data_IF_272026064229
#
_entry.id   IF_272026064229
#
_cell.length_a   1.000
_cell.length_b   1.000
_cell.length_c   1.000
_cell.angle_alpha   90.00
_cell.angle_beta   90.00
_cell.angle_gamma   90.00
#
_symmetry.space_group_name_H-M   'P 1'
#
loop_
_entity.id
_entity.type
_entity.pdbx_description
1 polymer ?
#
# COMPACT_ATOMS: atom_id res chain seq x y z
N UNK A 1 -3.70 -16.84 10.37
CA UNK A 1 -3.00 -17.62 9.72
C UNK A 1 -1.74 -17.05 8.57
N UNK A 2 -0.90 -18.36 8.25
CA UNK A 2 0.28 -18.31 7.37
C UNK A 2 -0.67 -18.45 5.78
N UNK A 3 -0.05 -17.39 4.93
CA UNK A 3 0.40 -17.55 3.33
C UNK A 3 -0.12 -19.21 2.53
N UNK A 4 0.87 -20.26 3.14
CA UNK A 4 0.53 -21.43 2.81
C UNK A 4 -0.46 -21.82 2.99
N UNK A 5 -0.83 -21.73 4.08
CA UNK A 5 -2.19 -22.04 5.04
C UNK A 5 -3.46 -21.27 4.45
N UNK A 6 -3.34 -20.16 3.92
CA UNK A 6 -4.62 -19.69 2.97
C UNK A 6 -4.94 -20.01 1.59
N UNK A 7 -3.76 -20.50 1.38
CA UNK A 7 -3.11 -20.50 -0.47
C UNK A 7 -4.18 -22.42 -0.59
N UNK A 8 -3.79 -22.93 0.61
CA UNK A 8 -4.46 -24.12 0.33
C UNK A 8 -5.94 -24.76 0.78
N UNK A 9 -6.28 -23.54 1.60
CA UNK A 9 -7.52 -22.65 2.05
C UNK A 9 -8.96 -23.13 0.89
N UNK A 10 -7.89 -21.72 -0.09
CA UNK A 10 -8.69 -21.31 -1.26
C UNK A 10 -8.47 -22.26 -2.49
N UNK A 11 -7.10 -22.94 -2.35
CA UNK A 11 -7.28 -24.09 -3.55
C UNK A 11 -8.25 -25.52 -3.52
N UNK A 12 -8.45 -25.88 -2.11
CA UNK A 12 -9.47 -26.75 -1.74
C UNK A 12 -11.37 -26.58 -1.76
N UNK A 13 -11.17 -24.97 -2.44
CA UNK A 13 -12.50 -24.63 -2.54
C UNK A 13 -12.75 -24.47 -4.29
N UNK A 14 -11.54 -24.18 -4.82
CA UNK A 14 -11.96 -23.50 -6.22
C UNK A 14 -11.09 -25.07 -6.98
N UNK A 15 -10.85 -25.94 -6.37
CA UNK A 15 -9.98 -26.68 -7.25
C UNK A 15 -8.75 -26.77 -7.96
N UNK A 16 -7.99 -25.81 -7.43
CA UNK A 16 -7.04 -25.16 -8.25
C UNK A 16 -5.42 -25.53 -7.43
N UNK A 17 -4.21 -25.28 -8.32
CA UNK A 17 -2.94 -25.63 -7.08
C UNK A 17 -2.71 -24.53 -6.27
N UNK A 18 -2.63 -24.94 -4.70
CA UNK A 18 -2.25 -23.73 -3.96
C UNK A 18 -1.34 -23.13 -4.50
N UNK A 19 -0.24 -23.24 -4.81
CA UNK A 19 1.17 -22.46 -5.39
C UNK A 19 0.74 -21.42 -6.53
N UNK A 20 -0.82 -21.32 -6.73
CA UNK A 20 -0.98 -20.32 -7.87
C UNK A 20 -1.47 -19.25 -7.42
N UNK A 21 -2.21 -19.07 -5.93
CA UNK A 21 -2.68 -17.89 -5.29
C UNK A 21 -1.67 -17.87 -4.15
N UNK A 22 -0.78 -18.63 -3.73
CA UNK A 22 0.40 -18.07 -2.75
C UNK A 22 1.64 -17.18 -2.81
N UNK A 23 1.72 -16.69 -3.83
CA UNK A 23 2.07 -15.33 -4.46
C UNK A 23 1.07 -13.99 -3.62
N UNK A 24 0.04 -14.21 -3.67
CA UNK A 24 -0.93 -13.30 -3.86
C UNK A 24 -1.27 -12.84 -2.28
N UNK A 25 -1.05 -14.28 -1.27
CA UNK A 25 -1.60 -14.37 -0.42
C UNK A 25 -0.05 -13.60 0.90
N UNK A 26 1.04 -14.30 0.05
CA UNK A 26 2.17 -13.45 0.51
C UNK A 26 2.13 -12.35 0.46
N UNK A 27 1.80 -11.98 -0.77
CA UNK A 27 1.42 -10.26 -0.93
C UNK A 27 0.92 -9.36 0.19
N UNK A 28 0.04 -10.48 0.48
CA UNK A 28 -1.19 -9.36 1.58
C UNK A 28 -0.45 -9.58 2.93
N UNK A 29 0.48 -10.55 3.16
CA UNK A 29 1.47 -10.55 4.49
C UNK A 29 2.30 -9.75 4.67
N UNK A 30 2.92 -9.42 3.14
CA UNK A 30 4.19 -8.91 3.29
C UNK A 30 5.00 -7.48 4.37
N UNK A 31 3.60 -6.98 4.91
CA UNK A 31 3.87 -5.77 5.86
C UNK A 31 3.99 -6.85 7.08
N UNK A 32 4.28 -7.81 6.94
CA UNK A 32 4.44 -8.65 8.54
C UNK A 32 6.14 -8.95 8.65
N UNK A 33 6.86 -7.82 7.52
CA UNK A 33 8.31 -7.83 7.22
C UNK A 33 8.35 -6.72 8.26
N UNK A 34 7.66 -5.80 8.25
CA UNK A 34 7.89 -4.30 8.72
C UNK A 34 7.30 -4.66 10.21
N UNK A 35 6.03 -5.42 10.54
CA UNK A 35 5.36 -5.25 12.08
C UNK A 35 4.57 -6.43 11.99
N UNK A 36 5.64 -7.33 12.82
CA UNK A 36 5.15 -8.88 13.17
C UNK A 36 3.91 -8.96 13.92
N UNK A 37 3.20 -8.20 14.37
CA UNK A 37 1.87 -8.38 15.14
C UNK A 37 0.72 -7.86 14.13
N UNK A 38 -0.67 -8.54 14.50
CA UNK A 38 -1.98 -8.40 14.19
C UNK A 38 -1.91 -7.13 13.26
N UNK A 39 -2.34 -5.89 14.24
CA UNK A 39 -1.85 -4.69 13.40
C UNK A 39 -1.36 -4.46 11.92
N UNK A 40 -0.19 -5.24 11.64
CA UNK A 40 -0.04 -4.92 10.12
C UNK A 40 -1.07 -5.14 9.25
N UNK A 41 -2.31 -5.90 9.64
CA UNK A 41 -3.11 -6.40 8.65
C UNK A 41 -3.94 -5.06 8.44
N UNK A 42 -4.11 -3.76 9.00
CA UNK A 42 -4.40 -2.39 8.42
C UNK A 42 -3.93 -1.65 7.15
N UNK A 43 -2.76 -2.13 6.69
CA UNK A 43 -2.49 -1.55 5.29
C UNK A 43 -3.56 -2.74 4.23
N UNK A 44 -3.04 -4.35 4.05
CA UNK A 44 -3.02 -4.66 3.14
C UNK A 44 -4.52 -5.61 3.34
N UNK A 45 -5.27 -6.14 4.58
CA UNK A 45 -5.74 -6.52 5.02
C UNK A 45 -7.48 -5.85 4.89
N UNK A 46 -7.62 -5.17 3.33
CA UNK A 46 -8.77 -4.62 3.37
C UNK A 46 -9.39 -4.99 1.66
N UNK A 47 -10.92 -4.82 1.38
CA UNK A 47 -11.35 -5.75 0.68
C UNK A 47 -11.27 -5.03 -0.64
N UNK A 48 -10.93 -3.34 -0.43
CA UNK A 48 -10.67 -2.35 -1.37
C UNK A 48 -9.53 -1.92 -1.47
N UNK A 49 -8.37 -1.04 -0.65
CA UNK A 49 -7.40 -1.00 -1.29
C UNK A 49 -6.28 -1.86 -1.43
N UNK A 50 -6.44 -3.27 0.04
CA UNK A 50 -5.72 -4.48 -0.63
C UNK A 50 -6.04 -4.95 -1.73
N UNK A 51 -7.37 -4.98 -2.43
CA UNK A 51 -7.35 -5.60 -3.51
C UNK A 51 -7.32 -4.98 -4.14
N UNK A 52 -6.86 -3.62 -4.55
CA UNK A 52 -6.62 -2.49 -5.36
C UNK A 52 -5.08 -2.49 -5.85
N UNK A 53 -4.47 -2.78 -4.67
CA UNK A 53 -3.06 -2.96 -4.72
C UNK A 53 -2.59 -4.03 -4.99
N UNK A 54 -3.32 -5.77 -4.69
CA UNK A 54 -2.97 -6.45 -5.19
C UNK A 54 -3.33 -6.91 -6.65
N UNK A 55 -4.45 -6.12 -7.45
CA UNK A 55 -4.92 -6.39 -8.92
C UNK A 55 -3.66 -5.64 -9.05
N UNK A 56 -3.00 -4.27 -8.93
CA UNK A 56 -2.05 -3.91 -9.98
C UNK A 56 -0.60 -4.80 -9.74
N UNK A 57 -0.32 -5.61 -8.60
CA UNK A 57 0.89 -6.24 -8.38
C UNK A 57 0.50 -7.53 -9.02
N UNK A 58 -0.74 -8.02 -9.49
CA UNK A 58 -1.08 -9.36 -10.10
C UNK A 58 -1.78 -9.12 -11.35
N UNK A 59 -1.56 -8.25 -12.81
CA UNK A 59 -2.02 -7.77 -13.11
C UNK A 59 -2.67 -8.34 -14.39
N UNK A 60 -1.74 -10.06 -14.70
CA UNK A 60 -2.59 -10.98 -15.51
C UNK A 60 -3.62 -11.95 -14.99
N UNK A 61 -3.94 -11.64 -13.59
CA UNK A 61 -5.02 -12.62 -12.72
C UNK A 61 -6.38 -11.36 -12.66
N UNK A 62 -7.17 -12.00 -13.30
CA UNK A 62 -8.70 -11.47 -12.80
C UNK A 62 -9.48 -11.94 -11.43
N UNK A 63 -8.97 -12.64 -10.93
CA UNK A 63 -9.51 -13.71 -9.39
C UNK A 63 -8.86 -13.16 -8.64
N UNK A 64 -8.05 -12.03 -8.21
CA UNK A 64 -7.20 -11.32 -7.25
C UNK A 64 -8.20 -10.72 -6.16
N UNK A 65 -8.92 -10.14 -6.53
CA UNK A 65 -9.75 -9.59 -5.66
C UNK A 65 -10.97 -10.18 -4.94
N UNK A 66 -11.26 -11.81 -5.56
CA UNK A 66 -11.90 -12.59 -4.51
C UNK A 66 -10.82 -13.05 -3.85
N UNK A 67 -9.33 -13.51 -4.33
CA UNK A 67 -8.61 -14.30 -3.63
C UNK A 67 -8.12 -13.31 -2.04
N UNK A 68 -7.77 -12.02 -2.47
CA UNK A 68 -7.81 -10.77 -1.30
C UNK A 68 -9.32 -10.28 -0.39
N UNK A 69 -10.67 -10.63 -0.98
CA UNK A 69 -11.89 -10.66 -0.12
C UNK A 69 -12.05 -11.85 0.85
N UNK A 70 -11.36 -13.05 0.61
CA UNK A 70 -12.06 -14.69 1.41
C UNK A 70 -10.36 -14.25 2.10
N UNK A 71 -9.35 -14.15 1.93
CA UNK A 71 -7.88 -13.83 2.38
C UNK A 71 -8.42 -12.64 3.47
N UNK A 72 -9.11 -11.63 3.67
CA UNK A 72 -9.10 -10.72 4.73
C UNK A 72 -10.31 -11.40 5.93
N UNK A 73 -11.33 -12.22 5.03
CA UNK A 73 -12.18 -12.75 5.71
C UNK A 73 -11.83 -14.18 6.80
N UNK A 74 -11.02 -14.79 6.42
CA UNK A 74 -10.68 -15.81 6.87
C UNK A 74 -9.81 -14.91 7.94
N UNK A 75 -9.02 -13.79 7.73
CA UNK A 75 -7.89 -13.68 8.63
C UNK A 75 -8.91 -12.61 10.07
N UNK A 76 -9.87 -11.96 9.46
CA UNK A 76 -10.67 -11.02 10.40
C UNK A 76 -11.86 -11.24 10.69
N UNK A 77 -12.67 -12.60 10.23
CA UNK A 77 -14.13 -13.09 10.40
C UNK A 77 -14.67 -12.37 9.51
N UNK A 78 -14.89 -11.06 8.99
CA UNK A 78 -15.54 -10.30 7.47
C UNK A 78 -15.02 -9.32 7.02
N UNK A 79 -15.68 -8.72 5.89
CA UNK A 79 -14.84 -7.78 4.98
C UNK A 79 -14.57 -6.97 5.66
N UNK A 80 -13.33 -6.44 5.56
CA UNK A 80 -13.26 -4.82 6.32
C UNK A 80 -12.73 -3.69 4.78
N UNK A 81 -13.32 -2.50 5.33
CA UNK A 81 -12.66 -1.86 4.15
C UNK A 81 -11.40 -0.71 4.65
N UNK A 82 -10.50 -0.10 4.04
CA UNK A 82 -9.71 0.97 4.53
C UNK A 82 -10.61 2.23 5.72
N UNK A 83 -11.71 2.51 4.92
CA UNK A 83 -12.34 3.45 5.96
C UNK A 83 -12.72 3.06 7.63
N UNK A 84 -13.01 1.27 7.12
CA UNK A 84 -13.21 0.61 8.93
C UNK A 84 -12.26 0.98 9.30
N UNK A 85 -10.96 0.32 9.07
CA UNK A 85 -9.65 0.31 9.54
C UNK A 85 -9.08 1.81 10.08
N UNK A 86 -9.03 2.70 9.74
CA UNK A 86 -9.21 4.29 9.93
C UNK A 86 -10.05 4.35 10.87
N UNK A 87 -11.53 4.36 10.87
CA UNK A 87 -12.12 4.45 11.77
C UNK A 87 -11.80 4.10 13.34
N UNK A 88 -11.33 2.67 13.32
CA UNK A 88 -10.27 1.91 14.88
C UNK A 88 -8.78 2.92 15.17
N UNK A 89 -8.95 4.03 14.22
CA UNK A 89 -7.40 4.43 14.29
C UNK A 89 -7.80 5.78 15.59
N UNK A 90 -6.86 5.55 16.43
CA UNK A 90 -6.48 7.31 16.36
C UNK A 90 -5.89 8.29 16.09
N UNK A 91 -7.08 8.63 15.12
CA UNK A 91 -6.81 9.64 13.92
C UNK A 91 -5.73 11.07 14.31
N UNK A 92 -5.69 11.42 16.01
CA UNK A 92 -4.95 12.62 16.22
C UNK A 92 -3.24 12.02 16.26
N UNK A 93 -3.17 11.04 16.21
CA UNK A 93 -1.72 9.81 16.17
C UNK A 93 -1.50 9.50 15.36
N UNK A 94 -1.66 9.71 14.26
CA UNK A 94 -1.60 9.27 12.95
C UNK A 94 -1.06 10.02 11.99
N UNK A 95 0.18 10.14 11.60
CA UNK A 95 1.19 10.85 10.77
C UNK A 95 0.77 11.64 10.09
N UNK A 96 1.47 13.06 9.95
CA UNK A 96 0.51 14.18 9.14
C UNK A 96 1.23 14.55 8.21
N UNK A 97 1.09 15.10 7.03
CA UNK A 97 1.67 16.04 6.24
C UNK A 97 2.16 17.38 7.05
N UNK A 98 3.30 17.77 6.58
CA UNK A 98 4.20 18.60 7.33
C UNK A 98 3.16 20.28 6.64
N UNK A 99 3.13 21.23 7.80
CA UNK A 99 2.36 22.06 6.95
C UNK A 99 3.03 22.96 6.10
N UNK A 100 3.68 22.97 5.44
CA UNK A 100 4.28 23.76 4.67
C UNK A 100 3.89 22.65 3.41
N UNK A 101 3.53 21.60 3.41
CA UNK A 101 3.12 20.93 2.25
C UNK A 101 1.67 20.47 1.51
N UNK A 102 1.02 21.43 2.81
CA UNK A 102 -0.47 21.52 2.53
C UNK A 102 -0.30 23.35 1.84
N UNK A 103 -1.44 23.12 1.06
CA UNK A 103 -2.47 22.00 0.39
C UNK A 103 -1.03 20.95 -0.30
N UNK A 104 -1.46 20.20 -0.15
CA UNK A 104 -0.55 19.45 -1.24
C UNK A 104 -1.18 19.01 -2.37
N UNK A 105 -0.40 19.94 -3.90
CA UNK A 105 -0.19 19.79 -4.78
C UNK A 105 0.31 18.48 -5.75
N UNK A 106 -0.62 18.15 -6.36
CA UNK A 106 -0.52 16.34 -6.77
C UNK A 106 0.31 16.47 -8.22
N UNK A 107 0.32 17.61 -9.11
CA UNK A 107 1.00 17.36 -10.06
C UNK A 107 2.52 18.57 -9.88
N UNK A 108 2.46 18.94 -9.08
CA UNK A 108 3.84 19.53 -8.32
C UNK A 108 5.12 18.44 -7.76
N UNK A 109 4.62 17.26 -7.04
CA UNK A 109 4.79 16.45 -6.68
C UNK A 109 5.45 15.32 -8.26
N UNK A 110 4.52 15.18 -9.20
CA UNK A 110 5.26 14.39 -9.94
C UNK A 110 6.18 15.47 -11.06
N UNK A 111 6.20 17.05 -10.93
CA UNK A 111 7.00 17.62 -12.33
C UNK A 111 8.12 17.80 -11.15
N UNK A 112 8.32 17.88 -9.87
CA UNK A 112 9.13 18.12 -9.01
C UNK A 112 10.24 16.25 -9.56
N UNK A 113 9.48 15.64 -9.31
CA UNK A 113 10.44 14.28 -9.36
C UNK A 113 10.63 14.02 -10.82
N UNK A 114 9.83 14.28 -11.84
CA UNK A 114 10.55 14.46 -13.35
C UNK A 114 11.63 15.19 -13.55
N UNK A 115 11.89 16.72 -12.99
CA UNK A 115 12.94 17.54 -13.06
C UNK A 115 13.89 17.21 -12.44
N UNK A 116 14.07 16.45 -10.92
CA UNK A 116 14.83 16.01 -10.21
C UNK A 116 15.76 14.88 -10.73
N UNK A 117 15.24 13.92 -11.44
CA UNK A 117 15.40 12.45 -11.99
C UNK A 117 16.01 12.77 -13.33
N UNK A 118 15.53 14.08 -13.98
CA UNK A 118 15.93 14.50 -15.42
C UNK A 118 15.15 13.27 -16.44
N UNK A 119 14.10 13.32 -15.54
CA UNK A 119 13.36 12.30 -17.39
C UNK A 119 12.66 13.10 -18.24
N UNK A 120 12.53 12.47 -18.77
CA UNK A 120 11.92 13.21 -20.15
C UNK A 120 10.50 13.09 -20.16
N UNK A 121 9.77 12.19 -19.24
CA UNK A 121 8.12 12.00 -19.49
C UNK A 121 7.61 11.80 -17.98
N UNK A 122 6.86 12.28 -17.43
CA UNK A 122 6.19 12.01 -16.16
C UNK A 122 5.84 10.78 -15.50
N UNK A 123 5.50 9.79 -16.51
CA UNK A 123 4.67 8.33 -16.68
C UNK A 123 5.35 7.32 -15.51
N UNK A 124 6.85 7.52 -15.07
CA UNK A 124 7.38 7.07 -13.81
C UNK A 124 6.53 7.51 -12.48
N UNK A 125 7.31 8.92 -12.65
CA UNK A 125 6.51 10.02 -11.10
C UNK A 125 5.16 9.56 -11.04
N UNK A 126 4.14 9.83 -12.23
CA UNK A 126 2.79 10.16 -12.58
C UNK A 126 2.06 8.39 -11.78
N UNK A 127 2.73 7.22 -11.97
CA UNK A 127 2.40 6.31 -11.92
C UNK A 127 2.82 6.25 -10.04
N UNK A 128 4.03 6.40 -9.87
CA UNK A 128 3.97 6.29 -8.14
C UNK A 128 3.11 6.53 -7.81
N UNK A 129 2.85 8.24 -7.84
CA UNK A 129 1.78 9.52 -7.48
C UNK A 129 0.22 8.20 -7.38
N UNK A 130 0.06 7.72 -8.24
CA UNK A 130 -1.23 6.91 -8.30
C UNK A 130 -1.30 5.90 -7.30
N UNK A 131 -0.28 5.25 -7.20
CA UNK A 131 -0.02 4.12 -6.28
C UNK A 131 -0.74 4.96 -4.88
N UNK A 132 0.54 6.12 -4.40
CA UNK A 132 0.27 6.42 -3.22
C UNK A 132 -1.09 7.13 -2.75
N UNK A 133 -1.32 7.81 -3.63
CA UNK A 133 -2.85 8.39 -3.52
C UNK A 133 -3.85 7.85 -3.31
N UNK A 134 -4.07 6.16 -3.43
CA UNK A 134 -4.99 5.55 -3.22
C UNK A 134 -5.98 6.03 -1.90
N UNK A 135 -5.24 5.37 -0.77
CA UNK A 135 -5.87 5.87 0.17
C UNK A 135 -6.65 7.31 0.42
N UNK A 136 -6.12 7.87 -0.48
CA UNK A 136 -7.23 9.35 -0.43
C UNK A 136 -8.62 9.45 -1.33
N UNK A 137 -8.43 8.41 -2.34
CA UNK A 137 -9.40 8.02 -3.12
C UNK A 137 -9.88 6.80 -2.51
N UNK A 138 -9.71 5.83 -1.66
CA UNK A 138 -10.70 5.06 -0.92
C UNK A 138 -11.52 5.31 0.48
N UNK A 139 -10.67 6.42 1.17
CA UNK A 139 -11.22 7.05 2.36
C UNK A 139 -10.94 8.10 2.72
N UNK A 140 -12.27 9.47 1.48
CA UNK A 140 -11.88 10.52 1.40
C UNK A 140 -12.60 11.36 2.67
N UNK A 141 -13.32 11.17 3.57
CA UNK A 141 -13.27 11.69 4.29
C UNK A 141 -12.68 11.42 5.97
N UNK A 142 -11.52 11.19 5.56
CA UNK A 142 -10.42 11.21 6.39
C UNK A 142 -9.26 12.02 6.13
N UNK A 143 -9.60 12.69 4.67
CA UNK A 143 -8.41 13.86 3.84
C UNK A 143 -7.37 13.53 4.27
N UNK A 144 -6.00 14.62 4.09
CA UNK A 144 -5.03 14.78 4.04
C UNK A 144 -4.12 13.45 4.98
N UNK A 145 -5.02 13.20 6.34
CA UNK A 145 -4.17 12.58 7.16
C UNK A 145 -4.18 10.69 6.22
N UNK A 146 -5.01 10.01 5.21
CA UNK A 146 -4.44 9.08 4.69
C UNK A 146 -3.70 9.10 4.14
N UNK A 147 -2.94 10.27 3.32
CA UNK A 147 -2.04 9.77 3.09
C UNK A 147 -0.62 9.05 3.73
N UNK A 148 -0.88 8.68 4.92
CA UNK A 148 0.10 8.45 5.87
C UNK A 148 -0.03 6.83 5.67
N UNK A 149 -1.02 6.41 5.15
CA UNK A 149 -1.92 4.62 4.95
C UNK A 149 -0.31 4.33 3.97
N UNK A 150 0.12 4.91 2.99
CA UNK A 150 1.22 4.59 1.99
C UNK A 150 2.11 5.35 1.81
N UNK A 151 2.45 6.57 3.00
CA UNK A 151 3.02 7.19 2.82
C UNK A 151 4.42 7.38 4.24
N UNK A 152 4.62 6.16 4.39
CA UNK A 152 5.71 5.23 5.05
C UNK A 152 6.13 4.42 4.28
N UNK A 153 7.23 4.18 4.89
CA UNK A 153 9.05 2.49 4.76
C UNK A 153 7.41 1.66 3.96
N UNK A 154 6.54 0.69 4.04
CA UNK A 154 6.14 0.04 3.56
C UNK A 154 5.38 0.18 2.42
N UNK A 155 5.01 1.50 2.11
CA UNK A 155 4.42 2.22 0.62
C UNK A 155 5.62 2.45 -0.39
N UNK A 156 6.44 2.71 0.30
CA UNK A 156 7.98 2.78 -0.41
C UNK A 156 8.22 1.16 -1.21
N UNK A 157 8.16 0.23 -0.61
CA UNK A 157 8.38 -1.27 -0.61
C UNK A 157 7.09 -1.99 -1.68
N UNK A 158 5.76 -1.46 -1.48
CA UNK A 158 4.75 -2.16 -2.43
C UNK A 158 4.64 -1.37 -3.72
N UNK A 159 5.36 0.36 -3.63
CA UNK A 159 5.56 0.83 -5.32
C UNK A 159 6.65 0.19 -5.75
N UNK A 160 7.54 -0.07 -5.14
CA UNK A 160 8.98 -0.96 -6.21
C UNK A 160 7.87 -2.58 -6.31
N UNK A 161 7.66 -3.49 -5.86
CA UNK A 161 6.55 -4.78 -6.08
C UNK A 161 5.91 -4.59 -6.84
N UNK A 162 4.92 -3.13 -7.08
CA UNK A 162 3.97 -2.84 -7.71
C UNK A 162 4.64 -2.85 -9.42
N UNK A 163 5.18 -1.76 -8.85
CA UNK A 163 6.03 -1.07 -10.44
C UNK A 163 7.44 -1.96 -11.16
N UNK A 164 7.51 -2.61 -10.30
CA UNK A 164 8.78 -3.09 -10.69
C UNK A 164 10.40 -3.18 -9.97
N UNK A 165 11.21 -3.24 -10.57
CA UNK A 165 12.83 -2.67 -9.82
C UNK A 165 12.98 -1.83 -10.59
N UNK A 166 14.02 -0.98 -10.77
CA UNK A 166 14.99 -0.32 -11.11
C UNK A 166 14.97 -0.51 -12.93
N UNK A 167 15.05 1.15 -13.43
CA UNK A 167 15.02 0.61 -15.02
C UNK A 167 15.58 1.90 -15.53
N UNK A 168 15.69 1.72 -16.89
CA UNK A 168 16.13 2.72 -17.53
C UNK A 168 15.20 3.51 -18.44
N UNK A 169 15.14 4.61 -18.15
CA UNK A 169 14.25 5.38 -19.11
C UNK A 169 14.65 6.42 -20.05
N UNK A 170 13.80 7.27 -20.59
CA UNK A 170 14.48 8.70 -21.47
C UNK A 170 14.31 9.85 -20.89
N UNK A 171 15.99 10.23 -20.55
CA UNK A 171 16.14 11.15 -19.85
C UNK A 171 15.74 12.67 -20.40
N UNK A 172 15.53 13.61 -20.25
CA UNK A 172 15.15 14.81 -21.02
C UNK A 172 16.05 15.36 -22.13
N UNK A 173 17.60 15.07 -21.91
CA UNK A 173 18.46 15.36 -22.50
C UNK A 173 18.69 14.48 -23.63
N UNK A 174 17.95 13.54 -23.82
CA UNK A 174 17.39 12.31 -24.69
C UNK A 174 19.10 11.32 -24.10
N UNK A 175 19.55 11.53 -23.00
CA UNK A 175 20.53 10.73 -22.40
C UNK A 175 19.70 9.78 -21.26
N UNK A 176 20.12 8.14 -21.37
CA UNK A 176 19.26 7.26 -20.45
C UNK A 176 19.73 7.90 -18.93
N UNK A 177 18.43 7.43 -18.18
CA UNK A 177 18.74 7.92 -16.94
C UNK A 177 18.01 6.65 -16.18
N UNK A 178 18.79 6.19 -14.90
CA UNK A 178 17.56 5.31 -13.67
C UNK A 178 16.72 5.14 -12.85
N UNK A 179 16.14 5.12 -13.83
CA UNK A 179 14.50 5.44 -12.48
C UNK A 179 14.15 4.29 -11.71
N UNK A 180 14.04 4.07 -10.43
CA UNK A 180 13.76 3.42 -9.34
C UNK A 180 12.08 3.95 -8.64
N UNK A 181 11.15 3.06 -9.22
CA UNK A 181 10.38 3.66 -7.90
C UNK A 181 9.95 3.71 -7.13
N UNK A 182 10.70 3.01 -5.61
CA UNK A 182 10.96 3.36 -4.72
C UNK A 182 11.86 4.08 -4.17
N UNK A 183 12.81 5.37 -4.89
CA UNK A 183 13.53 6.52 -4.72
C UNK A 183 12.68 7.57 -5.21
N UNK A 184 11.67 7.38 -6.36
CA UNK A 184 10.64 8.45 -6.34
C UNK A 184 9.67 8.64 -5.11
N UNK A 185 8.69 7.26 -4.93
CA UNK A 185 8.05 7.45 -3.99
C UNK A 185 8.90 7.97 -2.16
N UNK A 186 9.98 7.29 -1.89
CA UNK A 186 10.67 7.94 -1.15
C UNK A 186 10.76 9.61 -0.54
N UNK A 187 11.11 10.23 -2.27
CA UNK A 187 11.35 11.95 -2.03
C UNK A 187 9.60 12.42 -2.19
N UNK A 188 8.62 11.65 -2.93
CA UNK A 188 7.32 12.21 -2.80
C UNK A 188 6.82 11.98 -1.31
N UNK A 189 7.32 11.17 -0.52
CA UNK A 189 6.83 10.75 0.72
C UNK A 189 7.71 11.45 1.83
N UNK A 190 8.60 11.71 1.74
CA UNK A 190 9.91 13.10 2.02
C UNK A 190 9.33 14.66 2.26
N UNK A 191 8.86 14.79 0.27
CA UNK A 191 8.03 16.00 0.23
C UNK A 191 6.69 16.27 1.06
N UNK A 192 6.47 15.30 1.50
CA UNK A 192 4.64 15.37 2.41
C UNK A 192 5.17 15.57 3.50
N UNK A 193 5.81 14.70 4.03
CA UNK A 193 5.91 14.43 5.42
C UNK A 193 7.62 14.99 6.39
N UNK A 194 8.16 15.12 5.12
CA UNK A 194 9.59 16.10 5.63
C UNK A 194 10.63 14.96 6.20
N UNK A 195 10.17 13.45 6.53
CA UNK A 195 10.54 12.56 6.70
C UNK A 195 10.26 11.34 5.97
N UNK A 196 10.33 9.94 6.02
CA UNK A 196 9.74 8.85 5.85
C UNK A 196 9.63 8.43 7.18
N UNK A 197 7.89 8.14 7.30
CA UNK A 197 7.25 7.92 8.74
C UNK A 197 7.72 6.62 8.58
N UNK A 198 8.06 5.66 9.77
CA UNK A 198 8.05 4.43 10.20
C UNK A 198 6.61 3.66 9.93
N UNK A 199 6.17 2.19 9.64
CA UNK A 199 4.92 1.29 9.60
C UNK A 199 4.25 1.51 11.26
N UNK A 200 5.43 1.58 11.79
CA UNK A 200 5.00 1.26 13.30
C UNK A 200 4.30 2.68 13.51
N UNK A 201 4.70 3.81 13.22
CA UNK A 201 3.58 5.19 13.61
C UNK A 201 2.21 5.35 13.19
N UNK A 202 2.28 4.36 12.09
CA UNK A 202 0.86 4.33 11.27
C UNK A 202 -0.09 3.27 11.91
N UNK A 203 0.27 2.12 12.35
CA UNK A 203 -0.44 0.66 12.97
C UNK A 203 -0.50 0.69 14.06
N UNK A 204 0.22 1.44 15.35
CA UNK A 204 -0.08 1.08 16.59
C UNK A 204 -0.92 2.64 17.11
N UNK A 205 -1.64 3.37 16.30
CA UNK A 205 -2.86 4.05 16.72
C UNK A 205 -4.03 3.43 16.47
N UNK A 206 -4.25 1.97 15.93
CA UNK A 206 -4.74 1.07 16.39
C UNK A 206 -5.49 0.91 17.45
N UNK A 207 -6.62 1.42 17.64
CA UNK A 207 -7.07 0.56 19.24
C UNK A 207 -7.16 -0.25 19.83
N UNK A 208 -7.11 -0.82 20.88
CA UNK A 208 -6.92 -2.13 21.33
C UNK A 208 -8.13 -3.22 21.35
N UNK A 209 -9.60 -2.59 21.49
CA UNK A 209 -10.11 -3.52 21.16
C UNK A 209 -10.63 -4.42 20.31
N UNK A 210 -10.33 -4.04 19.23
CA UNK A 210 -10.31 -4.72 18.02
C UNK A 210 -9.85 -6.29 17.66
N UNK A 211 -8.70 -5.90 18.46
CA UNK A 211 -7.54 -7.52 18.58
C UNK A 211 -7.94 -8.65 18.70
N UNK A 212 -9.32 -8.39 20.30
CA UNK A 212 -10.23 -9.65 20.70
C UNK A 212 -11.33 -10.21 20.09
N UNK A 213 -11.30 -9.80 18.87
CA UNK A 213 -12.60 -10.14 18.11
C UNK A 213 -11.77 -11.21 17.09
N UNK A 214 -11.12 -11.55 16.90
CA UNK A 214 -10.24 -12.61 16.42
C UNK A 214 -10.51 -14.18 17.54
N UNK A 215 -10.84 -14.05 18.62
CA UNK A 215 -10.75 -15.10 19.73
C UNK A 215 -12.46 -15.88 20.10
N UNK A 216 -13.06 -15.24 19.52
CA UNK A 216 -14.89 -15.84 19.77
C UNK A 216 -15.27 -16.79 18.96
N UNK A 217 -15.04 -18.31 18.67
CA UNK A 217 -15.53 -19.09 17.57
C UNK A 217 -14.86 -20.32 16.93
#
# INVERSE_FOLDING_TARGET
MRPFHHARASAAQSGRDWRDDLEVHEFLDSSKAAFADLRHRMILHSVDLGAELAARAFPARSDVRDIVRRHVIEDIGEPRTLPDWLGHCNVARLPRAHPSALPIQLQDLVERERSRQKLAHDDGPASVLEILRLPLIMAPDFGDVAWCVLGNTLGVSLVRRILGPARELSGARGLPVIFDPAWCAEAMICTIFRTIPDLRSVVTTLRTPHLELAHVG
#
